data_IF_895222539053
#
_entry.id   IF_895222539053
#
_cell.length_a   1.000
_cell.length_b   1.000
_cell.length_c   1.000
_cell.angle_alpha   90.00
_cell.angle_beta   90.00
_cell.angle_gamma   90.00
#
_symmetry.space_group_name_H-M   'P 1'
#
loop_
_entity.id
_entity.type
_entity.pdbx_description
1 polymer ?
#
# COMPACT_ATOMS: atom_id res chain seq x y z
N UNK A 1 12.13 2.31 -5.07
CA UNK A 1 10.77 2.03 -5.22
C UNK A 1 9.88 3.44 -4.80
N UNK A 2 9.33 3.89 -5.40
CA UNK A 2 8.51 5.41 -5.07
C UNK A 2 7.08 5.63 -4.47
N UNK A 3 6.68 6.23 -3.95
CA UNK A 3 5.83 6.22 -3.40
C UNK A 3 4.11 6.35 -3.91
N UNK A 4 3.36 5.60 -3.90
CA UNK A 4 2.29 5.99 -4.86
C UNK A 4 1.23 6.79 -5.03
N UNK A 5 1.57 7.84 -3.90
CA UNK A 5 0.79 9.32 -3.39
C UNK A 5 0.89 9.85 -4.86
N UNK A 6 -0.61 10.14 -5.44
CA UNK A 6 -0.25 11.07 -6.50
C UNK A 6 0.79 12.50 -6.34
N UNK A 7 2.02 12.53 -7.68
CA UNK A 7 2.71 13.38 -7.51
C UNK A 7 3.92 13.39 -6.33
N UNK A 8 3.71 12.48 -5.74
CA UNK A 8 4.73 12.36 -4.48
C UNK A 8 5.92 11.24 -5.32
N UNK A 9 6.96 11.56 -5.08
CA UNK A 9 8.59 11.69 -5.14
C UNK A 9 9.59 11.08 -4.29
N UNK A 10 9.07 10.70 -3.20
CA UNK A 10 9.95 10.46 -1.98
C UNK A 10 9.60 8.65 -1.86
N UNK A 11 10.64 8.22 -1.52
CA UNK A 11 11.21 6.94 -1.83
C UNK A 11 10.27 6.28 -0.64
N UNK A 12 9.36 4.98 -0.53
CA UNK A 12 8.26 4.40 -0.05
C UNK A 12 9.31 3.88 1.00
N UNK A 13 8.84 3.70 2.53
CA UNK A 13 9.16 2.60 3.26
C UNK A 13 7.75 1.65 3.66
N UNK A 14 6.50 1.82 3.17
CA UNK A 14 5.69 0.99 3.41
C UNK A 14 5.40 0.75 2.20
N UNK A 15 4.79 -0.83 2.79
CA UNK A 15 3.44 -1.54 1.37
C UNK A 15 2.34 -1.84 2.14
N UNK A 16 1.60 -1.25 1.26
CA UNK A 16 -0.02 -1.53 1.47
C UNK A 16 -0.52 -2.79 0.62
N UNK A 17 -0.91 -3.62 1.11
CA UNK A 17 -1.42 -4.83 0.86
C UNK A 17 -3.15 -4.38 0.65
N UNK A 18 -4.01 -4.32 -0.58
CA UNK A 18 -5.39 -4.09 -0.73
C UNK A 18 -6.00 -4.92 -1.54
N UNK A 19 -7.21 -4.89 -1.37
CA UNK A 19 -8.06 -5.63 -2.39
C UNK A 19 -9.36 -4.93 -2.41
N UNK A 20 -9.68 -4.77 -3.73
CA UNK A 20 -11.20 -4.38 -3.84
C UNK A 20 -11.86 -5.72 -4.81
N UNK A 21 -13.00 -6.15 -3.44
CA UNK A 21 -13.93 -7.48 -3.46
C UNK A 21 -14.79 -6.85 -4.72
N UNK A 22 -15.00 -6.12 -5.10
CA UNK A 22 -15.65 -5.90 -6.37
C UNK A 22 -15.53 -6.02 -7.37
N UNK A 23 -14.07 -6.28 -7.78
CA UNK A 23 -13.03 -6.99 -8.92
C UNK A 23 -12.63 -7.69 -8.78
N UNK A 24 -12.06 -8.04 -8.17
CA UNK A 24 -10.58 -8.90 -7.18
C UNK A 24 -11.11 -10.00 -7.00
N UNK A 25 -11.21 -11.55 -6.87
CA UNK A 25 -11.21 -12.59 -6.28
C UNK A 25 -10.61 -12.09 -4.60
N UNK A 26 -10.99 -12.66 -3.68
CA UNK A 26 -10.41 -12.72 -2.02
C UNK A 26 -9.12 -13.03 -2.35
N UNK A 27 -8.57 -14.10 -2.85
CA UNK A 27 -6.66 -14.28 -2.86
C UNK A 27 -6.01 -13.20 -3.28
N UNK A 28 -6.52 -12.03 -4.03
CA UNK A 28 -5.67 -11.46 -4.87
C UNK A 28 -5.48 -10.29 -4.08
N UNK A 29 -4.17 -9.87 -4.17
CA UNK A 29 -3.63 -8.66 -3.44
C UNK A 29 -3.30 -7.51 -4.32
N UNK A 30 -3.25 -6.47 -4.41
CA UNK A 30 -2.44 -5.42 -5.29
C UNK A 30 -1.78 -4.37 -3.58
N UNK A 31 -0.45 -3.96 -4.20
CA UNK A 31 0.66 -3.54 -3.45
C UNK A 31 0.49 -1.65 -3.84
N UNK A 32 0.18 -1.02 -2.81
CA UNK A 32 0.82 0.56 -2.78
C UNK A 32 2.08 0.54 -1.80
N UNK A 33 2.81 1.47 -2.47
CA UNK A 33 3.78 1.98 -1.94
C UNK A 33 3.84 3.43 -1.21
N UNK A 34 4.10 3.75 -0.01
CA UNK A 34 4.01 5.03 0.82
C UNK A 34 5.40 5.16 1.67
N UNK A 35 6.07 6.46 1.57
CA UNK A 35 6.37 6.94 2.28
C UNK A 35 6.02 7.38 3.83
N UNK A 36 6.45 7.72 4.33
CA UNK A 36 6.14 8.02 6.13
C UNK A 36 4.87 8.94 6.64
N UNK A 37 4.93 9.94 5.29
CA UNK A 37 4.53 11.20 4.88
C UNK A 37 2.90 10.54 4.68
N UNK A 38 3.24 9.82 3.86
CA UNK A 38 1.81 9.45 2.74
C UNK A 38 1.31 8.32 3.88
N UNK A 39 2.02 7.45 4.09
CA UNK A 39 1.70 6.70 4.94
C UNK A 39 -0.22 6.43 5.42
N UNK A 40 -0.22 6.84 6.04
CA UNK A 40 -1.60 7.53 6.85
C UNK A 40 -2.64 7.64 6.21
N UNK A 41 -2.62 8.80 4.78
CA UNK A 41 -3.48 8.93 4.00
C UNK A 41 -3.80 8.13 3.08
N UNK A 42 -3.09 7.24 2.57
CA UNK A 42 -3.16 6.02 1.43
C UNK A 42 -3.98 4.88 2.32
N UNK A 43 -3.41 4.26 3.78
CA UNK A 43 -4.13 3.46 4.37
C UNK A 43 -5.98 4.13 4.70
N UNK A 44 -5.80 5.03 5.26
CA UNK A 44 -7.56 5.64 5.15
C UNK A 44 -8.30 5.68 4.62
N UNK A 45 -7.40 5.80 2.95
CA UNK A 45 -8.36 6.17 1.76
C UNK A 45 -8.65 4.59 1.78
N UNK A 46 -8.12 3.72 1.28
CA UNK A 46 -8.19 2.37 1.71
C UNK A 46 -8.78 1.41 2.45
N UNK A 47 -8.88 2.29 3.75
CA UNK A 47 -9.72 1.27 5.25
C UNK A 47 -11.21 1.85 5.12
N UNK A 48 -11.64 3.19 4.88
CA UNK A 48 -12.44 3.44 4.25
C UNK A 48 -13.78 3.05 3.21
N UNK A 49 -12.79 2.13 2.38
CA UNK A 49 -13.50 1.54 1.80
C UNK A 49 -13.73 -0.03 1.83
N UNK A 50 -13.18 -0.91 2.87
CA UNK A 50 -12.65 -1.81 2.86
C UNK A 50 -12.13 -2.74 2.19
N UNK A 51 -10.89 -2.01 1.74
CA UNK A 51 -10.12 -2.33 1.09
C UNK A 51 -8.69 -2.83 1.78
N UNK A 52 -8.18 -2.26 2.33
CA UNK A 52 -6.65 -2.79 3.30
C UNK A 52 -7.06 -3.84 3.51
N UNK A 53 -5.98 -4.49 3.58
CA UNK A 53 -5.48 -5.70 4.27
C UNK A 53 -4.54 -5.98 5.02
N UNK A 54 -2.88 -5.20 4.72
CA UNK A 54 -2.37 -5.28 5.15
C UNK A 54 -1.22 -3.63 5.22
N UNK A 55 -0.35 -3.47 6.56
CA UNK A 55 -0.05 -2.28 6.11
C UNK A 55 1.65 -3.03 7.01
N UNK A 56 2.48 -3.22 5.72
CA UNK A 56 3.76 -3.38 6.36
C UNK A 56 4.83 -2.35 6.13
N UNK A 57 5.87 -2.50 7.19
CA UNK A 57 7.15 -1.88 6.81
C UNK A 57 7.79 -2.59 5.15
N UNK A 58 8.37 -1.56 4.71
CA UNK A 58 9.02 -2.31 3.31
C UNK A 58 10.59 -2.46 4.58
N UNK A 59 10.89 -3.53 5.09
CA UNK A 59 12.29 -3.86 5.68
C UNK A 59 12.73 -4.07 3.83
N UNK A 60 13.90 -3.67 4.48
CA UNK A 60 15.08 -4.02 3.35
C UNK A 60 15.25 -5.28 2.94
N UNK A 61 14.12 -6.48 2.24
CA UNK A 61 14.40 -7.65 2.77
C UNK A 61 14.71 -7.31 1.09
N UNK A 62 16.31 -8.41 1.37
CA UNK A 62 16.48 -9.55 0.18
C UNK A 62 16.20 -10.02 -0.66
N UNK A 63 15.79 -9.89 -1.82
CA UNK A 63 15.26 -10.93 -2.82
C UNK A 63 15.88 -12.59 -2.28
N UNK A 64 15.31 -13.17 -2.26
CA UNK A 64 15.81 -14.90 -2.44
C UNK A 64 15.55 -15.18 -3.25
#
# INVERSE_FOLDING_TARGET
>A
MICSAKGCRAYAVWALAWNNPKIHPPERRKTWLACDEHRQHLADFLDARGFLRELMPLAAENGE
#
